data_IF_468110414775
#
_entry.id   IF_468110414775
#
_cell.length_a   1.000
_cell.length_b   1.000
_cell.length_c   1.000
_cell.angle_alpha   90.00
_cell.angle_beta   90.00
_cell.angle_gamma   90.00
#
_symmetry.space_group_name_H-M   'P 1'
#
loop_
_entity.id
_entity.type
_entity.pdbx_description
1 polymer ?
#
# COMPACT_ATOMS: atom_id res chain seq x y z
N UNK A 1 -21.23 -28.23 5.00
CA UNK A 1 -20.78 -27.03 5.46
C UNK A 1 -21.01 -26.34 3.79
N UNK A 2 -21.15 -25.01 2.93
CA UNK A 2 -21.44 -24.69 1.87
C UNK A 2 -19.90 -23.73 2.24
N UNK A 3 -18.74 -23.73 1.49
CA UNK A 3 -17.22 -23.17 1.35
C UNK A 3 -17.55 -21.91 1.49
N UNK A 4 -18.01 -21.01 2.23
CA UNK A 4 -18.35 -19.75 1.84
C UNK A 4 -16.55 -19.64 0.99
N UNK A 5 -16.64 -18.44 -0.32
CA UNK A 5 -15.69 -18.35 -0.80
C UNK A 5 -15.28 -17.06 -0.49
N UNK A 6 -13.97 -17.09 -0.15
CA UNK A 6 -12.62 -16.40 0.41
C UNK A 6 -12.64 -15.71 -0.95
N UNK A 7 -12.07 -14.35 -0.37
CA UNK A 7 -11.87 -12.92 -1.60
C UNK A 7 -10.49 -12.07 -0.66
N UNK A 8 -10.13 -11.71 -2.00
CA UNK A 8 -9.57 -10.92 -1.22
C UNK A 8 -10.39 -9.39 -1.26
N UNK A 9 -10.70 -8.86 0.00
CA UNK A 9 -11.50 -7.57 -0.09
C UNK A 9 -10.76 -6.31 -0.80
N UNK A 10 -11.34 -5.65 -0.94
CA UNK A 10 -10.94 -4.08 -1.62
C UNK A 10 -10.68 -3.57 0.11
N UNK A 11 -9.85 -2.37 -0.77
CA UNK A 11 -9.26 -1.68 0.58
C UNK A 11 -10.04 -0.70 1.28
N UNK A 12 -11.12 -0.44 0.53
CA UNK A 12 -12.20 0.07 1.74
C UNK A 12 -13.18 -0.68 2.39
N UNK A 13 -13.25 -1.85 1.81
CA UNK A 13 -14.00 -2.15 3.23
C UNK A 13 -13.82 -2.33 4.58
N UNK A 14 -14.55 -2.54 5.48
CA UNK A 14 -14.62 -2.26 6.90
C UNK A 14 -13.43 -3.16 6.75
N UNK A 15 -12.10 -2.15 8.07
CA UNK A 15 -10.66 -2.31 8.20
C UNK A 15 -10.80 -2.49 10.15
N UNK A 16 -9.85 -3.68 10.07
CA UNK A 16 -10.12 -3.78 12.08
C UNK A 16 -8.84 -2.78 12.42
N UNK A 17 -7.70 -3.03 11.41
CA UNK A 17 -6.56 -1.99 12.00
C UNK A 17 -5.93 -1.70 10.46
N UNK A 18 -4.98 -1.11 10.78
CA UNK A 18 -3.64 -0.73 10.15
C UNK A 18 -2.25 -1.30 10.60
N UNK A 19 -1.39 -1.75 10.61
CA UNK A 19 0.06 -2.00 10.36
C UNK A 19 0.67 -0.94 10.24
N UNK A 20 1.69 -0.61 10.89
CA UNK A 20 3.02 0.59 10.79
C UNK A 20 4.04 -0.45 11.44
N UNK A 21 5.22 -0.08 10.49
CA UNK A 21 7.12 -0.53 11.13
C UNK A 21 7.07 0.44 10.88
N UNK A 22 7.60 0.69 12.59
CA UNK A 22 8.31 1.93 12.59
C UNK A 22 9.69 2.21 12.80
N UNK A 23 9.69 3.90 12.23
CA UNK A 23 11.71 3.94 11.72
C UNK A 23 12.17 4.00 13.17
N UNK A 24 13.14 3.46 12.56
CA UNK A 24 14.31 3.63 14.31
C UNK A 24 15.98 3.71 13.79
N UNK A 25 16.57 3.64 14.41
CA UNK A 25 18.30 4.42 14.05
C UNK A 25 18.84 3.38 13.42
N UNK A 26 18.67 2.13 13.18
CA UNK A 26 19.20 0.74 12.59
C UNK A 26 18.68 0.94 11.19
N UNK A 27 17.96 1.84 11.00
CA UNK A 27 17.08 1.71 9.53
C UNK A 27 17.80 2.90 8.00
N UNK A 28 17.83 2.49 6.90
CA UNK A 28 18.13 4.02 6.22
C UNK A 28 17.70 5.60 6.70
N UNK A 29 16.48 5.23 7.36
CA UNK A 29 16.04 6.33 8.17
C UNK A 29 16.75 7.35 8.90
N UNK A 30 18.16 6.48 9.04
CA UNK A 30 18.88 7.08 10.21
C UNK A 30 19.23 9.09 10.16
N UNK A 31 19.37 9.08 8.96
CA UNK A 31 19.59 10.52 8.79
C UNK A 31 18.43 11.33 8.70
N UNK A 32 17.06 11.21 8.46
CA UNK A 32 15.90 11.75 8.47
C UNK A 32 14.88 11.43 9.30
N UNK A 33 15.82 10.29 10.65
CA UNK A 33 15.18 9.94 11.78
C UNK A 33 13.60 10.65 12.61
N UNK A 34 14.27 12.04 12.87
CA UNK A 34 13.23 13.30 13.51
C UNK A 34 12.22 13.11 12.46
N UNK A 35 12.34 13.74 11.11
CA UNK A 35 11.44 14.02 10.28
C UNK A 35 10.11 13.08 10.00
N UNK A 36 10.91 11.72 9.36
CA UNK A 36 10.21 10.89 9.38
C UNK A 36 8.89 10.13 10.38
N UNK A 37 9.64 10.26 11.92
CA UNK A 37 8.81 9.89 12.92
C UNK A 37 7.96 10.65 13.09
N UNK A 38 7.84 12.34 12.44
CA UNK A 38 6.50 13.29 12.73
C UNK A 38 5.99 12.84 11.76
N UNK A 39 6.05 12.38 10.24
CA UNK A 39 5.08 11.68 9.46
C UNK A 39 4.32 10.38 10.01
N UNK A 40 4.76 9.66 11.15
CA UNK A 40 4.32 8.67 11.71
C UNK A 40 3.25 9.00 12.67
N UNK A 41 3.85 10.06 13.31
CA UNK A 41 3.22 10.34 14.13
C UNK A 41 1.87 10.98 13.75
N UNK A 42 1.67 11.61 12.77
CA UNK A 42 0.54 12.23 12.20
C UNK A 42 -0.13 11.05 11.84
N UNK A 43 0.23 10.12 10.90
CA UNK A 43 -0.30 9.12 10.35
C UNK A 43 -1.42 8.12 11.87
N UNK A 44 -0.48 8.14 12.75
CA UNK A 44 -0.93 7.47 13.68
C UNK A 44 -1.53 8.59 14.38
N UNK A 45 -2.06 9.42 14.42
CA UNK A 45 -2.95 10.59 15.19
C UNK A 45 -4.42 10.29 14.12
N UNK A 46 -4.58 10.04 12.69
CA UNK A 46 -5.89 9.61 12.17
C UNK A 46 -5.86 7.92 12.08
N UNK A 47 -5.41 7.21 12.04
CA UNK A 47 -5.42 5.74 11.82
C UNK A 47 -6.33 5.43 13.09
N UNK A 48 -5.57 6.30 14.52
CA UNK A 48 -5.95 5.88 15.99
C UNK A 48 -7.78 6.29 16.07
N UNK A 49 -8.21 7.41 15.19
CA UNK A 49 -9.32 7.93 15.30
C UNK A 49 -10.23 6.99 14.64
N UNK A 50 -9.98 6.57 14.15
CA UNK A 50 -10.48 5.56 12.64
C UNK A 50 -10.94 3.89 12.97
N UNK A 51 -9.63 3.35 13.73
CA UNK A 51 -9.27 2.12 13.90
C UNK A 51 -8.21 1.96 14.63
N UNK A 52 -8.07 0.44 14.74
CA UNK A 52 -6.61 0.04 15.89
C UNK A 52 -5.19 0.00 15.17
N UNK A 53 -4.42 0.65 15.49
CA UNK A 53 -2.56 0.52 15.23
C UNK A 53 -2.25 -0.13 15.86
N UNK A 54 -1.53 -1.28 14.73
CA UNK A 54 -0.93 -2.23 14.92
C UNK A 54 0.79 -1.33 14.51
N UNK A 55 1.77 -1.47 15.66
CA UNK A 55 2.65 -1.39 15.76
C UNK A 55 4.06 -2.38 15.84
N UNK A 56 4.75 -2.45 14.88
CA UNK A 56 6.20 -3.20 14.74
C UNK A 56 7.17 -2.04 14.70
N UNK A 57 7.92 -2.97 15.90
CA UNK A 57 9.16 -2.20 15.89
C UNK A 57 10.13 -2.67 17.12
N UNK A 58 11.53 -2.75 17.12
CA UNK A 58 12.66 -2.89 17.75
C UNK A 58 12.61 -2.65 19.47
N UNK A 59 11.85 -0.87 19.59
CA UNK A 59 12.29 -0.16 20.72
C UNK A 59 10.48 -0.03 21.05
N UNK A 60 9.46 -0.80 21.40
CA UNK A 60 8.34 -0.38 21.65
C UNK A 60 8.20 0.72 22.83
N UNK A 61 8.77 0.49 23.87
CA UNK A 61 8.47 0.83 24.83
C UNK A 61 8.97 3.15 24.60
N UNK A 62 10.11 2.85 23.70
CA UNK A 62 10.37 4.08 23.33
C UNK A 62 9.46 4.83 22.37
N UNK A 63 8.78 4.32 21.73
CA UNK A 63 7.49 4.26 20.55
C UNK A 63 6.48 4.80 21.47
N UNK A 64 6.41 3.66 22.30
CA UNK A 64 4.95 4.27 23.31
C UNK A 64 5.11 5.28 24.23
N UNK A 65 6.27 5.98 24.77
CA UNK A 65 6.47 6.80 25.45
C UNK A 65 6.00 8.70 24.28
N UNK A 66 6.68 8.10 23.50
CA UNK A 66 6.82 9.36 22.38
C UNK A 66 4.50 9.36 22.34
N UNK A 67 4.62 8.36 21.44
CA UNK A 67 3.32 8.39 21.35
C UNK A 67 2.39 8.65 22.92
N UNK A 68 2.28 8.24 23.60
CA UNK A 68 1.59 8.99 24.97
C UNK A 68 1.66 10.57 25.29
N UNK A 69 2.93 11.25 24.79
CA UNK A 69 2.75 12.63 24.52
C UNK A 69 2.10 13.20 23.51
N UNK A 70 1.58 12.92 22.54
CA UNK A 70 0.96 12.98 20.79
C UNK A 70 -0.53 12.78 21.08
N UNK A 71 -1.05 11.72 21.86
CA UNK A 71 -2.27 11.13 21.46
C UNK A 71 -3.19 11.36 22.69
N UNK A 72 -4.54 11.03 22.53
CA UNK A 72 -5.30 11.32 23.88
C UNK A 72 -5.23 9.70 24.38
N UNK A 73 -5.51 9.06 25.82
CA UNK A 73 -5.77 8.61 25.94
C UNK A 73 -6.79 7.77 25.22
N UNK A 74 -7.91 7.99 24.68
CA UNK A 74 -8.60 7.05 23.93
C UNK A 74 -7.80 6.49 22.43
N UNK A 75 -7.13 7.29 21.93
CA UNK A 75 -6.34 6.73 20.81
C UNK A 75 -5.61 5.84 21.06
N UNK A 76 -4.61 6.39 22.50
CA UNK A 76 -3.31 5.66 22.75
C UNK A 76 -4.01 3.82 23.00
N UNK A 77 -5.02 3.87 23.49
CA UNK A 77 -5.73 2.41 23.89
C UNK A 77 -6.16 1.60 22.33
N UNK A 78 -6.31 2.13 21.51
CA UNK A 78 -6.31 1.66 20.42
C UNK A 78 -4.92 0.82 19.58
N UNK A 79 -4.07 1.66 20.20
CA UNK A 79 -2.37 0.75 19.79
C UNK A 79 -2.17 -0.52 20.33
N UNK A 80 -1.70 -1.07 19.20
CA UNK A 80 -1.01 -2.36 20.08
C UNK A 80 0.62 -2.16 19.28
N UNK A 81 1.46 -3.24 20.92
CA UNK A 81 2.76 -2.75 19.95
C UNK A 81 3.55 -4.43 20.24
N UNK A 82 3.97 -4.66 18.76
CA UNK A 82 4.83 -5.39 19.13
C UNK A 82 6.60 -5.65 18.94
N UNK A 83 7.14 -5.82 19.47
CA UNK A 83 8.85 -6.28 19.91
C UNK A 83 9.35 -6.83 18.79
N UNK A 84 9.52 -6.58 17.56
CA UNK A 84 9.99 -7.62 16.57
C UNK A 84 11.19 -6.67 15.95
N UNK A 85 12.49 -7.04 15.42
CA UNK A 85 13.39 -6.63 14.91
C UNK A 85 12.57 -6.28 13.62
N UNK A 86 13.30 -5.30 12.87
CA UNK A 86 12.69 -4.90 11.24
C UNK A 86 14.20 -4.22 10.52
N UNK A 87 14.26 -4.53 9.18
CA UNK A 87 14.81 -4.09 8.33
C UNK A 87 14.74 -2.78 8.40
N UNK A 88 13.25 -1.94 7.64
CA UNK A 88 12.50 -1.21 6.76
C UNK A 88 11.38 -1.03 7.67
N UNK A 89 10.61 -0.49 7.05
CA UNK A 89 9.43 0.29 7.27
C UNK A 89 8.51 0.32 6.16
N UNK A 90 8.35 -0.47 4.98
CA UNK A 90 7.50 -0.72 4.39
C UNK A 90 6.52 -1.97 4.46
N UNK A 91 5.32 -1.69 5.45
CA UNK A 91 4.69 -2.74 6.13
C UNK A 91 3.54 -3.33 4.88
N UNK A 92 3.63 -2.24 3.55
CA UNK A 92 2.50 -2.85 2.68
C UNK A 92 3.37 -3.88 1.46
N UNK A 93 4.65 -4.03 1.95
CA UNK A 93 5.08 -4.99 0.86
C UNK A 93 5.69 -6.13 1.75
N UNK A 94 6.14 -6.16 2.85
CA UNK A 94 6.19 -7.44 3.87
C UNK A 94 5.23 -8.10 5.19
N UNK A 95 3.93 -6.96 4.58
CA UNK A 95 2.60 -7.48 5.75
C UNK A 95 1.64 -8.58 5.00
N UNK A 96 0.94 -9.07 6.21
CA UNK A 96 -0.08 -10.32 5.29
C UNK A 96 -0.97 -9.69 4.46
N UNK A 97 -1.35 -10.65 3.13
CA UNK A 97 -2.33 -10.10 2.91
C UNK A 97 -3.66 -10.98 2.89
N UNK A 98 -4.70 -10.48 2.80
CA UNK A 98 -5.85 -11.02 3.57
C UNK A 98 -6.98 -11.40 3.20
N UNK A 99 -7.60 -12.75 3.31
CA UNK A 99 -8.91 -13.07 2.69
C UNK A 99 -9.81 -13.09 3.38
N UNK A 100 -10.93 -12.58 3.57
CA UNK A 100 -12.17 -12.68 3.78
C UNK A 100 -13.16 -13.40 3.03
N UNK A 101 -14.24 -14.20 3.86
CA UNK A 101 -15.24 -15.05 3.84
C UNK A 101 -16.88 -14.23 4.68
N UNK A 102 -16.58 -13.10 5.07
CA UNK A 102 -17.44 -12.73 5.99
C UNK A 102 -17.48 -13.01 7.44
N UNK A 103 -16.75 -14.08 7.68
CA UNK A 103 -17.05 -14.75 9.08
C UNK A 103 -15.57 -15.29 9.36
N UNK A 104 -14.41 -15.73 8.40
CA UNK A 104 -13.18 -15.81 8.85
C UNK A 104 -12.08 -15.18 7.96
N UNK A 105 -11.09 -15.44 8.43
CA UNK A 105 -10.16 -14.26 7.96
C UNK A 105 -9.05 -15.45 7.50
N UNK A 106 -8.44 -15.11 6.66
CA UNK A 106 -6.81 -16.11 5.94
C UNK A 106 -5.74 -14.76 6.19
N UNK A 107 -4.81 -14.54 6.50
CA UNK A 107 -3.81 -14.36 6.28
C UNK A 107 -2.81 -14.68 5.67
N UNK A 108 -2.51 -14.29 4.18
CA UNK A 108 -1.91 -15.19 3.37
C UNK A 108 0.01 -14.35 3.86
N UNK A 109 1.02 -15.20 4.06
CA UNK A 109 2.13 -14.70 4.06
C UNK A 109 3.00 -15.21 3.01
N UNK A 110 3.06 -14.39 2.60
CA UNK A 110 3.94 -14.06 0.95
C UNK A 110 5.54 -14.39 1.41
N UNK A 111 6.25 -14.09 0.52
CA UNK A 111 7.87 -14.08 0.36
C UNK A 111 7.79 -12.48 -0.13
N UNK A 112 8.55 -11.23 1.18
CA UNK A 112 9.21 -10.81 0.77
C UNK A 112 10.63 -10.82 0.83
N UNK A 113 11.41 -10.71 -0.17
CA UNK A 113 12.26 -10.11 -0.86
C UNK A 113 13.31 -9.00 -1.30
N UNK A 114 12.74 -8.00 -0.21
CA UNK A 114 13.79 -6.63 -0.94
C UNK A 114 13.28 -6.24 -2.15
N UNK A 115 12.05 -6.40 -3.10
CA UNK A 115 11.72 -5.92 -4.14
C UNK A 115 12.82 -6.56 -4.96
N UNK A 116 13.12 -7.78 -5.14
CA UNK A 116 14.03 -8.84 -5.81
C UNK A 116 15.63 -8.47 -5.54
N UNK A 117 15.82 -8.77 -4.33
CA UNK A 117 17.00 -8.92 -3.42
C UNK A 117 17.63 -7.37 -3.48
N UNK A 118 17.34 -6.34 -3.54
CA UNK A 118 18.15 -4.82 -4.04
C UNK A 118 18.38 -4.26 -2.64
N UNK A 119 17.57 -4.76 -1.60
CA UNK A 119 18.01 -4.92 0.02
C UNK A 119 17.87 -6.07 0.69
N UNK A 120 18.53 -5.60 2.19
CA UNK A 120 18.06 -6.35 2.96
C UNK A 120 16.69 -6.31 3.76
N UNK A 121 16.04 -7.77 3.70
CA UNK A 121 15.17 -8.10 3.98
C UNK A 121 14.06 -9.15 4.56
N UNK A 122 15.14 -10.13 5.78
CA UNK A 122 14.97 -11.06 6.53
C UNK A 122 14.74 -10.82 7.49
N UNK A 123 14.29 -9.67 8.49
CA UNK A 123 14.06 -9.74 9.15
C UNK A 123 12.30 -9.54 9.06
N UNK A 124 12.21 -8.51 8.10
CA UNK A 124 10.76 -7.79 7.65
C UNK A 124 10.35 -8.66 6.82
N UNK A 125 10.83 -9.86 6.10
CA UNK A 125 9.88 -10.69 5.59
C UNK A 125 9.77 -12.08 7.37
N UNK A 126 10.29 -12.10 8.51
CA UNK A 126 9.15 -12.88 9.54
C UNK A 126 8.20 -12.19 10.25
N UNK A 127 8.29 -10.66 9.81
CA UNK A 127 7.38 -9.62 10.45
C UNK A 127 6.06 -10.51 10.74
N UNK A 128 4.97 -10.57 9.96
CA UNK A 128 3.69 -11.90 9.54
C UNK A 128 3.52 -12.75 11.04
N UNK A 129 5.02 -13.69 10.65
CA UNK A 129 5.12 -15.31 11.55
C UNK A 129 4.91 -14.57 12.33
N UNK A 130 5.47 -13.77 12.94
CA UNK A 130 6.21 -13.39 14.53
C UNK A 130 5.06 -12.37 14.97
N UNK A 131 4.33 -11.89 14.48
CA UNK A 131 2.88 -10.98 15.06
C UNK A 131 2.17 -11.98 14.75
N UNK A 132 1.62 -13.08 13.87
CA UNK A 132 0.81 -14.46 14.71
C UNK A 132 1.53 -14.59 15.69
N UNK A 133 2.29 -15.25 15.65
CA UNK A 133 2.69 -15.75 17.09
C UNK A 133 2.30 -15.38 18.51
N UNK A 134 2.43 -13.38 18.53
CA UNK A 134 2.12 -12.80 19.41
C UNK A 134 0.58 -12.43 19.33
N UNK A 135 -0.44 -13.39 18.95
CA UNK A 135 -1.48 -13.04 18.64
C UNK A 135 -2.11 -11.84 17.79
N UNK A 136 -1.66 -11.45 17.15
CA UNK A 136 -1.78 -10.30 16.30
C UNK A 136 -3.67 -10.30 15.48
N UNK A 137 -3.23 -11.12 15.08
CA UNK A 137 -4.25 -11.44 13.89
C UNK A 137 -5.39 -12.57 14.46
N UNK A 138 -7.16 -12.15 14.31
CA UNK A 138 -7.72 -13.39 14.58
C UNK A 138 -8.27 -14.31 13.55
N UNK A 139 -7.27 -14.76 12.59
CA UNK A 139 -7.76 -15.40 11.60
C UNK A 139 -6.29 -16.62 11.45
N UNK A 140 -6.15 -17.47 10.08
CA UNK A 140 -5.68 -18.41 10.14
C UNK A 140 -4.44 -18.03 8.92
N UNK A 141 -3.30 -18.41 9.60
CA UNK A 141 -2.41 -17.97 8.89
C UNK A 141 -1.78 -19.41 7.75
N UNK A 142 -1.59 -18.60 6.74
CA UNK A 142 -1.19 -19.49 5.44
C UNK A 142 0.12 -19.40 4.84
N UNK A 143 1.46 -19.96 4.75
CA UNK A 143 2.23 -20.34 4.26
C UNK A 143 2.05 -20.16 2.94
N UNK A 144 2.61 -18.71 2.27
CA UNK A 144 2.63 -18.67 1.06
C UNK A 144 4.27 -18.14 0.70
N UNK A 145 5.27 -18.26 1.16
CA UNK A 145 6.60 -18.18 1.52
C UNK A 145 7.90 -18.55 0.21
N UNK A 146 6.70 -19.26 -0.80
CA UNK A 146 7.22 -20.28 -1.81
C UNK A 146 6.90 -19.24 -2.82
N UNK A 147 6.13 -18.58 -3.02
CA UNK A 147 5.91 -17.18 -3.81
C UNK A 147 6.25 -15.48 -3.25
N UNK A 148 7.20 -15.22 -4.59
CA UNK A 148 7.25 -13.77 -3.47
C UNK A 148 5.79 -12.42 -4.08
N UNK A 149 5.44 -11.71 -3.35
CA UNK A 149 4.70 -10.99 -3.54
C UNK A 149 4.47 -10.15 -2.65
N UNK A 150 4.51 -8.52 -3.18
CA UNK A 150 4.64 -7.29 -2.25
C UNK A 150 2.97 -7.11 -2.38
N UNK A 151 2.60 -6.44 -1.23
CA UNK A 151 1.35 -6.04 -1.14
C UNK A 151 1.32 -4.86 -1.98
N UNK A 152 2.06 -3.77 -2.14
CA UNK A 152 1.93 -2.70 -3.08
C UNK A 152 1.83 -2.83 -4.75
N UNK A 153 2.52 -3.97 -5.20
CA UNK A 153 1.99 -5.10 -6.45
C UNK A 153 0.59 -5.19 -7.12
N UNK A 154 -0.40 -5.31 -5.67
CA UNK A 154 -1.72 -5.58 -6.47
C UNK A 154 -2.74 -4.67 -5.81
N UNK A 155 -4.37 -4.92 -6.78
CA UNK A 155 -5.18 -3.75 -6.46
C UNK A 155 -5.85 -5.03 -6.38
N UNK A 156 -7.19 -4.73 -5.49
CA UNK A 156 -8.66 -6.08 -5.55
C UNK A 156 -9.67 -4.57 -5.44
N UNK A 157 -10.57 -4.62 -6.32
CA UNK A 157 -12.18 -4.47 -6.79
C UNK A 157 -12.78 -4.90 -5.60
N UNK A 158 -12.65 -6.40 -4.46
CA UNK A 158 -13.22 -7.04 -3.54
C UNK A 158 -14.36 -7.76 -4.32
N UNK A 159 -14.53 -7.92 -5.34
CA UNK A 159 -15.15 -9.03 -6.39
C UNK A 159 -14.34 -9.90 -7.12
N UNK A 160 -13.67 -10.00 -7.30
CA UNK A 160 -12.60 -11.24 -8.23
C UNK A 160 -11.94 -10.71 -9.02
N UNK A 161 -11.90 -9.22 -9.62
CA UNK A 161 -10.42 -8.87 -9.83
C UNK A 161 -9.66 -8.18 -9.27
N UNK A 162 -8.00 -8.59 -9.43
CA UNK A 162 -7.03 -8.12 -9.20
C UNK A 162 -6.28 -7.54 -10.15
N UNK A 163 -5.83 -6.76 -10.35
CA UNK A 163 -5.01 -5.46 -11.00
C UNK A 163 -3.39 -5.48 -10.11
N UNK A 164 -2.70 -5.34 -11.46
CA UNK A 164 -1.55 -5.66 -10.93
C UNK A 164 -0.18 -5.05 -12.12
N UNK A 165 0.84 -4.45 -12.07
CA UNK A 165 1.68 -4.67 -13.56
C UNK A 165 2.69 -5.79 -13.78
N UNK A 166 2.50 -5.49 -14.77
CA UNK A 166 3.61 -6.48 -15.95
C UNK A 166 4.66 -6.09 -16.02
N UNK A 167 5.61 -4.98 -15.47
CA UNK A 167 7.19 -4.74 -15.07
C UNK A 167 7.68 -5.15 -13.70
N UNK A 168 6.51 -4.88 -12.46
CA UNK A 168 6.92 -5.53 -11.08
C UNK A 168 7.17 -6.86 -10.90
N UNK A 169 6.02 -7.43 -11.72
CA UNK A 169 5.26 -9.39 -11.49
C UNK A 169 6.30 -10.44 -12.39
N UNK A 170 6.71 -9.55 -13.20
CA UNK A 170 7.74 -10.25 -14.72
C UNK A 170 9.51 -9.69 -14.11
N UNK A 171 9.85 -8.64 -13.11
CA UNK A 171 11.13 -7.99 -12.66
C UNK A 171 11.94 -9.50 -12.55
N UNK A 172 13.17 -9.55 -12.68
CA UNK A 172 14.09 -10.10 -11.66
C UNK A 172 13.94 -10.59 -11.11
N UNK A 173 14.61 -11.54 -10.40
CA UNK A 173 14.77 -12.18 -9.09
C UNK A 173 13.36 -11.62 -7.95
N UNK A 174 11.91 -12.03 -8.23
CA UNK A 174 11.05 -11.98 -7.95
C UNK A 174 10.46 -13.90 -8.16
N UNK A 175 10.02 -14.09 -8.97
CA UNK A 175 9.28 -15.97 -9.07
C UNK A 175 10.14 -16.20 -10.48
N UNK A 176 10.80 -15.70 -11.24
CA UNK A 176 11.97 -16.55 -12.26
C UNK A 176 12.13 -17.44 -12.12
N UNK A 177 11.85 -18.63 -12.77
CA UNK A 177 12.06 -18.83 -14.14
C UNK A 177 10.20 -18.95 -14.31
N UNK A 178 9.48 -18.24 -13.51
CA UNK A 178 8.17 -19.06 -14.07
C UNK A 178 7.54 -17.68 -14.93
N UNK A 179 6.92 -18.46 -15.91
CA UNK A 179 6.14 -17.13 -17.18
C UNK A 179 4.96 -16.76 -16.10
N UNK A 180 4.34 -15.15 -17.54
CA UNK A 180 3.17 -14.50 -16.72
C UNK A 180 2.23 -15.67 -16.47
N UNK A 181 1.45 -16.98 -17.15
CA UNK A 181 0.57 -17.61 -17.28
C UNK A 181 0.90 -18.51 -15.61
N UNK A 182 2.19 -18.77 -15.40
CA UNK A 182 2.59 -19.17 -14.07
C UNK A 182 2.05 -18.55 -13.28
N UNK A 183 2.35 -16.95 -13.30
CA UNK A 183 2.26 -16.27 -12.02
C UNK A 183 1.11 -16.23 -12.20
N UNK A 184 0.15 -15.20 -13.07
CA UNK A 184 -1.29 -15.58 -12.81
C UNK A 184 -2.13 -16.35 -12.53
N UNK A 185 -2.12 -18.10 -12.73
CA UNK A 185 -2.28 -19.06 -12.36
C UNK A 185 -1.99 -18.66 -10.79
N UNK A 186 -0.96 -18.92 -10.32
CA UNK A 186 -0.65 -18.76 -9.17
C UNK A 186 -1.61 -17.85 -8.31
N UNK A 187 -1.59 -16.58 -8.60
CA UNK A 187 -2.42 -15.62 -8.27
C UNK A 187 -3.57 -15.65 -8.10
N UNK A 188 -4.39 -16.26 -9.27
CA UNK A 188 -5.77 -16.74 -9.41
C UNK A 188 -6.69 -17.81 -8.07
N UNK A 189 -5.02 -18.98 -8.07
CA UNK A 189 -4.89 -19.67 -7.33
C UNK A 189 -5.14 -18.97 -4.89
N UNK A 190 -4.21 -18.56 -4.93
CA UNK A 190 -4.05 -17.73 -3.49
C UNK A 190 -4.43 -16.74 -3.66
N UNK A 191 -5.21 -16.03 -4.27
CA UNK A 191 -5.84 -14.75 -3.61
C UNK A 191 -7.49 -14.72 -3.94
N UNK A 192 -8.07 -16.37 -4.84
CA UNK A 192 -9.00 -16.57 -4.49
C UNK A 192 -9.81 -15.66 -6.02
N UNK A 193 -8.81 -15.27 -7.26
CA UNK A 193 -9.61 -14.03 -7.46
C UNK A 193 -10.19 -14.83 -9.16
N UNK A 194 -11.01 -14.26 -9.93
CA UNK A 194 -11.58 -14.89 -10.97
C UNK A 194 -10.80 -14.10 -12.33
N UNK A 195 -10.04 -13.04 -11.82
CA UNK A 195 -9.25 -12.61 -13.36
C UNK A 195 -7.97 -11.55 -12.51
N UNK A 196 -7.19 -11.38 -13.47
CA UNK A 196 -5.66 -10.50 -13.38
C UNK A 196 -6.05 -9.57 -14.35
N UNK A 197 -5.95 -8.60 -14.11
CA UNK A 197 -5.10 -7.39 -15.22
C UNK A 197 -4.56 -7.05 -15.13
N UNK A 198 -3.45 -6.83 -16.08
CA UNK A 198 -2.20 -6.49 -16.36
C UNK A 198 -1.72 -5.48 -16.97
N UNK A 199 -1.08 -4.37 -16.26
CA UNK A 199 -0.95 -3.07 -16.54
C UNK A 199 0.34 -3.19 -17.13
N UNK A 200 0.37 -2.40 -18.32
CA UNK A 200 1.58 -3.01 -19.37
C UNK A 200 2.29 -1.13 -19.29
N UNK A 201 1.89 -0.25 -18.75
CA UNK A 201 2.41 1.11 -18.39
C UNK A 201 2.33 2.01 -17.30
N UNK A 202 2.63 2.76 -17.07
CA UNK A 202 2.46 3.69 -15.50
C UNK A 202 4.13 3.55 -14.89
N UNK A 203 5.03 3.59 -15.66
CA UNK A 203 5.69 3.71 -14.71
C UNK A 203 6.77 4.60 -14.26
N UNK A 204 6.99 4.90 -12.93
CA UNK A 204 6.78 6.02 -11.89
C UNK A 204 9.03 5.76 -12.67
N UNK A 205 9.61 7.35 -12.68
CA UNK A 205 10.74 7.72 -12.09
C UNK A 205 11.08 7.88 -10.95
N UNK A 206 12.19 6.91 -10.72
CA UNK A 206 12.71 6.75 -9.06
C UNK A 206 11.76 5.88 -8.13
N UNK A 207 10.81 5.32 -8.96
CA UNK A 207 10.55 4.41 -8.24
C UNK A 207 11.71 2.70 -7.89
N UNK A 208 11.48 2.08 -6.94
CA UNK A 208 12.49 1.17 -6.42
C UNK A 208 11.93 -0.23 -6.45
N UNK A 209 10.53 0.17 -6.68
CA UNK A 209 9.47 -1.76 -6.69
C UNK A 209 9.86 -2.44 -8.09
N UNK A 210 10.29 -1.69 -8.96
CA UNK A 210 10.09 -2.01 -10.19
C UNK A 210 8.54 -2.02 -10.96
N UNK A 211 7.65 -0.63 -10.37
CA UNK A 211 6.91 -0.47 -10.89
C UNK A 211 5.31 -0.88 -10.24
N UNK A 212 5.27 -1.03 -8.86
CA UNK A 212 3.90 -0.86 -8.00
C UNK A 212 3.25 0.12 -8.88
N UNK A 213 1.51 -0.66 -9.00
CA UNK A 213 0.57 -0.31 -8.84
C UNK A 213 0.12 0.39 -7.83
N UNK A 214 0.31 0.79 -6.93
CA UNK A 214 -0.22 1.63 -5.88
C UNK A 214 1.16 2.94 -5.75
N UNK A 215 1.91 3.33 -6.94
CA UNK A 215 1.97 4.09 -7.06
C UNK A 215 1.39 5.05 -8.33
N UNK A 216 0.56 4.22 -9.24
CA UNK A 216 0.15 5.07 -10.73
C UNK A 216 -1.27 4.61 -10.38
N UNK A 217 -2.21 3.44 -10.21
CA UNK A 217 -3.01 3.17 -10.11
C UNK A 217 -3.89 2.78 -8.80
N UNK A 218 -5.02 2.97 -8.36
CA UNK A 218 -5.55 3.01 -7.40
C UNK A 218 -6.70 2.62 -7.73
N UNK A 219 -7.85 1.78 -6.39
CA UNK A 219 -9.24 1.08 -6.70
C UNK A 219 -10.08 2.12 -6.31
N UNK A 220 -11.24 3.00 -6.22
CA UNK A 220 -12.23 3.15 -5.19
C UNK A 220 -13.69 2.57 -5.80
N UNK A 221 -14.60 2.89 -4.39
CA UNK A 221 -15.94 2.61 -4.90
C UNK A 221 -16.78 2.74 -6.26
N UNK A 222 -17.51 2.19 -6.67
CA UNK A 222 -18.63 2.38 -7.52
C UNK A 222 -17.31 1.71 -9.12
N UNK A 223 -17.17 0.87 -9.05
CA UNK A 223 -15.96 0.42 -10.48
C UNK A 223 -15.09 1.53 -10.56
N UNK A 224 -14.27 2.69 -9.51
CA UNK A 224 -13.70 3.72 -10.08
C UNK A 224 -12.21 3.27 -10.15
N UNK A 225 -11.38 3.71 -11.00
CA UNK A 225 -9.70 3.77 -11.46
C UNK A 225 -9.34 4.86 -11.50
N UNK A 226 -8.41 5.57 -9.91
CA UNK A 226 -8.13 6.86 -10.10
C UNK A 226 -6.58 6.44 -10.57
N UNK A 227 -6.13 6.84 -11.43
CA UNK A 227 -4.73 6.87 -12.00
C UNK A 227 -4.05 8.65 -12.16
N UNK A 228 -2.26 8.52 -11.81
CA UNK A 228 -1.76 9.71 -12.43
C UNK A 228 -1.46 9.85 -13.76
N UNK A 229 -1.78 11.55 -14.25
CA UNK A 229 -1.49 12.17 -15.61
C UNK A 229 -0.86 13.38 -15.34
N UNK A 230 0.64 13.55 -16.10
CA UNK A 230 1.51 14.05 -16.13
C UNK A 230 1.02 15.31 -17.35
N UNK A 231 1.54 16.67 -17.31
CA UNK A 231 1.60 17.74 -18.34
C UNK A 231 2.44 17.17 -19.44
N UNK A 232 1.83 17.84 -20.36
CA UNK A 232 2.49 17.11 -21.52
C UNK A 232 4.02 17.06 -22.10
N UNK A 233 4.78 18.28 -21.08
CA UNK A 233 6.17 18.46 -21.03
C UNK A 233 6.92 17.71 -20.15
N UNK A 234 6.06 17.03 -19.43
CA UNK A 234 6.73 15.65 -18.26
C UNK A 234 7.12 14.82 -19.03
N UNK A 235 8.24 14.29 -18.84
CA UNK A 235 9.12 13.01 -19.38
C UNK A 235 8.10 11.58 -18.99
N UNK A 236 7.12 11.81 -18.44
CA UNK A 236 6.05 10.21 -18.39
C UNK A 236 4.83 10.52 -19.05
N UNK A 237 4.86 11.42 -19.80
CA UNK A 237 3.90 11.87 -20.73
C UNK A 237 3.28 10.43 -21.62
N UNK A 238 4.19 10.49 -22.25
CA UNK A 238 3.81 9.38 -23.38
C UNK A 238 3.45 8.19 -22.24
N UNK A 239 3.98 7.49 -21.63
CA UNK A 239 4.09 6.38 -20.72
C UNK A 239 2.73 6.57 -19.91
N UNK A 240 1.92 7.27 -19.47
CA UNK A 240 1.15 7.65 -18.67
C UNK A 240 -0.50 8.18 -19.64
N UNK A 241 -0.04 8.72 -20.75
CA UNK A 241 -1.08 8.73 -21.80
C UNK A 241 -1.26 7.20 -22.45
N UNK A 242 -0.37 6.16 -22.55
CA UNK A 242 -0.44 4.71 -22.67
C UNK A 242 -1.18 4.26 -21.82
N UNK A 243 -1.06 4.61 -20.47
CA UNK A 243 -2.03 3.93 -19.40
C UNK A 243 -3.12 4.05 -19.37
N UNK A 244 -3.34 5.25 -19.56
CA UNK A 244 -5.04 5.83 -19.85
C UNK A 244 -5.54 5.31 -21.56
N UNK A 245 -5.27 5.21 -21.89
CA UNK A 245 -5.64 5.00 -23.03
C UNK A 245 -5.77 3.02 -22.66
N UNK A 246 -5.03 2.22 -22.45
CA UNK A 246 -5.21 1.12 -21.39
C UNK A 246 -6.05 0.80 -20.53
N UNK A 247 -6.53 1.76 -19.94
CA UNK A 247 -7.59 1.72 -18.66
C UNK A 247 -8.89 1.72 -19.50
N UNK A 248 -8.74 2.96 -20.43
CA UNK A 248 -10.15 2.86 -20.87
C UNK A 248 -10.98 1.65 -22.03
N UNK A 249 -9.68 0.90 -21.91
CA UNK A 249 -10.55 -0.32 -22.91
C UNK A 249 -11.00 -0.78 -21.86
N UNK A 250 -10.69 -1.18 -20.16
CA UNK A 250 -10.93 -2.25 -19.17
C UNK A 250 -12.41 -2.00 -18.87
N UNK A 251 -12.95 -3.03 -18.92
CA UNK A 251 -14.21 -3.70 -18.35
C UNK A 251 -14.54 -4.66 -17.55
N UNK A 252 -15.11 -3.92 -16.47
CA UNK A 252 -15.90 -5.13 -14.51
C UNK A 252 -16.41 -6.24 -15.11
N UNK A 253 -16.15 -7.53 -14.31
CA UNK A 253 -16.61 -8.36 -14.32
C UNK A 253 -17.95 -8.46 -15.01
N UNK A 254 -19.00 -7.88 -15.08
CA UNK A 254 -20.22 -7.65 -15.51
C UNK A 254 -20.02 -6.70 -17.08
N UNK A 255 -18.96 -6.64 -17.91
CA UNK A 255 -18.87 -6.02 -19.03
C UNK A 255 -18.74 -4.67 -18.95
N UNK A 256 -18.61 -3.70 -17.98
CA UNK A 256 -18.88 -2.02 -18.15
C UNK A 256 -18.11 -1.57 -17.80
N UNK A 257 -17.66 -0.13 -18.73
CA UNK A 257 -16.80 0.25 -18.25
C UNK A 257 -16.24 1.04 -17.05
N UNK A 258 -14.77 0.80 -16.50
CA UNK A 258 -14.61 1.85 -15.29
C UNK A 258 -15.08 3.29 -15.51
N UNK A 259 -15.07 3.64 -13.86
CA UNK A 259 -14.74 4.90 -14.29
C UNK A 259 -13.55 5.48 -13.76
N UNK A 260 -13.51 6.08 -14.87
CA UNK A 260 -11.91 6.63 -14.65
C UNK A 260 -11.56 8.24 -14.06
N UNK A 261 -10.69 7.98 -13.15
CA UNK A 261 -10.62 9.71 -12.42
C UNK A 261 -9.09 9.57 -12.63
N UNK A 262 -8.64 11.25 -13.00
CA UNK A 262 -7.36 11.54 -13.12
C UNK A 262 -6.88 12.03 -11.49
N UNK A 263 -5.82 11.75 -11.69
CA UNK A 263 -4.68 12.20 -10.14
C UNK A 263 -4.19 12.99 -10.91
N UNK A 264 -3.85 14.56 -10.14
CA UNK A 264 -2.68 15.28 -10.78
C UNK A 264 -1.40 14.90 -10.59
N UNK A 265 -0.39 15.13 -11.09
CA UNK A 265 1.13 14.78 -11.33
C UNK A 265 1.91 15.80 -10.09
N UNK A 266 2.56 15.68 -9.24
CA UNK A 266 3.29 16.38 -8.45
C UNK A 266 4.06 17.01 -9.43
N UNK A 267 4.49 18.63 -9.06
CA UNK A 267 6.09 18.78 -9.95
C UNK A 267 7.29 18.27 -9.40
N UNK A 268 8.18 18.01 -10.57
CA UNK A 268 8.97 17.45 -10.22
C UNK A 268 10.04 18.01 -8.69
N UNK A 269 10.65 16.83 -7.52
CA UNK A 269 10.95 16.81 -7.03
C UNK A 269 11.84 16.53 -6.88
N UNK A 270 13.63 16.45 -6.43
CA UNK A 270 14.59 16.16 -6.74
C UNK A 270 15.62 16.05 -4.93
N UNK A 271 16.20 15.33 -5.01
CA UNK A 271 17.34 15.17 -3.98
C UNK A 271 18.54 15.21 -4.52
N UNK A 272 19.28 16.04 -4.36
CA UNK A 272 20.42 16.18 -5.32
C UNK A 272 20.52 16.15 -6.87
N UNK A 273 20.36 15.53 -7.59
CA UNK A 273 20.35 15.39 -8.86
C UNK A 273 19.57 14.48 -9.58
N UNK A 274 19.00 13.33 -8.18
CA UNK A 274 17.95 12.63 -8.43
C UNK A 274 16.39 12.78 -8.35
N UNK A 275 15.70 12.42 -9.45
CA UNK A 275 14.21 12.93 -9.29
C UNK A 275 13.49 11.70 -8.73
N UNK A 276 12.84 12.21 -7.14
CA UNK A 276 11.85 11.35 -5.83
C UNK A 276 10.51 10.86 -6.49
N UNK A 277 9.93 9.57 -6.45
CA UNK A 277 8.74 9.43 -6.79
C UNK A 277 7.30 9.70 -5.96
N UNK A 278 7.87 11.22 -6.38
CA UNK A 278 6.54 11.78 -6.09
C UNK A 278 4.97 11.61 -6.46
N UNK A 279 3.92 10.66 -5.94
CA UNK A 279 2.78 10.82 -6.68
C UNK A 279 1.48 10.91 -5.32
N UNK A 280 0.43 11.35 -5.83
CA UNK A 280 -1.11 11.23 -5.07
C UNK A 280 -1.62 9.83 -5.52
N UNK A 281 -1.28 9.28 -6.21
CA UNK A 281 -1.75 7.63 -5.73
C UNK A 281 -1.56 6.62 -4.32
N UNK A 282 -0.46 7.19 -4.13
CA UNK A 282 0.08 6.44 -2.78
C UNK A 282 -0.41 6.96 -1.48
N UNK A 283 -1.76 6.61 -1.77
CA UNK A 283 -2.88 7.33 -0.46
C UNK A 283 -3.32 6.44 0.36
N UNK A 284 -3.19 6.51 1.39
CA UNK A 284 -4.20 5.36 2.09
C UNK A 284 -5.73 5.52 2.81
N UNK A 285 -6.32 4.38 2.55
CA UNK A 285 -7.67 4.24 2.93
C UNK A 285 -8.20 3.88 4.18
N UNK A 286 -8.54 4.45 5.18
CA UNK A 286 -9.17 3.92 6.20
C UNK A 286 -10.78 4.60 6.08
N UNK A 287 -10.87 3.55 7.40
CA UNK A 287 -12.80 3.35 8.02
C UNK A 287 -13.41 4.95 7.28
N UNK A 288 -13.04 5.80 7.86
CA UNK A 288 -13.90 7.29 7.54
C UNK A 288 -12.53 8.19 7.01
N UNK A 289 -11.43 8.21 7.32
CA UNK A 289 -10.50 9.13 6.62
C UNK A 289 -9.82 8.76 5.40
N UNK A 290 -9.16 9.50 4.44
CA UNK A 290 -8.00 8.89 3.55
C UNK A 290 -6.96 10.17 3.81
N UNK A 291 -6.09 9.17 3.35
CA UNK A 291 -4.78 10.01 3.87
C UNK A 291 -3.87 10.11 2.48
N UNK A 292 -4.10 11.42 1.96
CA UNK A 292 -3.96 12.10 0.85
C UNK A 292 -2.05 12.67 0.92
N UNK A 293 -1.03 11.80 0.24
CA UNK A 293 0.40 12.39 0.40
C UNK A 293 -0.02 13.94 -0.45
N UNK A 294 1.03 14.92 0.38
CA UNK A 294 1.02 16.28 -0.09
C UNK A 294 2.72 16.42 0.45
N UNK A 295 2.86 17.64 -0.63
CA UNK A 295 4.74 18.13 -1.05
C UNK A 295 4.63 19.29 -1.23
N UNK A 296 4.33 20.19 -0.25
CA UNK A 296 4.04 21.43 -0.20
C UNK A 296 3.77 22.18 -1.77
N UNK A 297 2.90 21.76 -2.32
CA UNK A 297 2.56 22.21 -3.94
C UNK A 297 1.15 23.02 -3.82
N UNK A 298 0.77 23.80 -2.35
CA UNK A 298 -0.34 24.17 -2.39
C UNK A 298 -1.47 23.66 -3.52
N UNK A 299 -1.51 23.94 -4.59
CA UNK A 299 -2.31 23.73 -6.35
C UNK A 299 -3.18 22.15 -6.34
N UNK A 300 -1.08 21.71 -6.46
CA UNK A 300 -1.54 20.08 -6.71
C UNK A 300 -1.75 19.27 -5.77
N UNK A 301 -1.95 19.52 -4.70
CA UNK A 301 -2.00 19.30 -3.47
C UNK A 301 -3.77 19.19 -3.11
N UNK A 302 -3.99 20.37 -3.17
CA UNK A 302 -5.63 20.72 -3.27
C UNK A 302 -6.20 20.23 -4.03
N UNK A 303 -5.93 19.83 -5.55
CA UNK A 303 -6.67 19.33 -6.59
C UNK A 303 -6.45 17.48 -6.19
N UNK A 304 -5.42 17.06 -5.58
CA UNK A 304 -5.42 15.60 -5.25
C UNK A 304 -6.33 15.66 -4.09
N UNK A 305 -6.52 16.81 -3.25
CA UNK A 305 -7.24 16.03 -2.26
C UNK A 305 -8.43 16.35 -2.60
N UNK A 306 -8.92 17.14 -3.49
CA UNK A 306 -10.74 16.88 -4.25
C UNK A 306 -10.71 15.74 -5.35
N UNK A 307 -10.15 15.36 -5.94
CA UNK A 307 -10.12 14.10 -6.61
C UNK A 307 -10.68 13.34 -5.27
N UNK A 308 -9.77 12.62 -4.83
CA UNK A 308 -9.96 11.65 -3.75
C UNK A 308 -11.02 12.08 -2.95
N UNK A 309 -11.43 13.14 -2.57
CA UNK A 309 -13.31 13.67 -2.15
C UNK A 309 -14.25 13.26 -3.10
N UNK A 310 -13.94 13.35 -4.55
CA UNK A 310 -15.26 12.58 -5.04
C UNK A 310 -15.18 11.37 -5.69
N UNK A 311 -13.92 10.75 -4.96
CA UNK A 311 -13.73 9.21 -5.16
C UNK A 311 -14.56 8.80 -3.74
N UNK A 312 -14.50 9.09 -2.90
CA UNK A 312 -14.54 8.41 -1.45
C UNK A 312 -15.63 9.84 -0.49
N UNK A 313 -16.67 10.28 -1.20
CA UNK A 313 -17.83 11.10 -0.93
C UNK A 313 -17.55 10.82 1.01
N UNK A 314 -17.65 9.90 1.59
CA UNK A 314 -18.22 9.17 2.53
C UNK A 314 -16.95 9.28 3.80
N UNK A 315 -15.97 9.39 2.86
CA UNK A 315 -14.45 10.09 4.06
C UNK A 315 -14.13 11.33 3.64
N UNK A 316 -13.39 11.90 5.14
CA UNK A 316 -12.68 12.92 5.00
C UNK A 316 -11.13 12.77 4.55
N UNK A 317 -10.81 13.56 3.51
CA UNK A 317 -9.50 13.51 2.90
C UNK A 317 -8.37 14.72 3.75
N UNK A 318 -7.35 13.67 4.42
CA UNK A 318 -6.55 14.97 5.21
C UNK A 318 -4.77 14.48 4.49
N UNK A 319 -4.70 15.75 4.00
CA UNK A 319 -3.04 15.95 3.72
C UNK A 319 -1.93 15.26 4.87
N UNK A 320 -1.23 14.59 4.11
CA UNK A 320 -0.11 14.17 5.70
C UNK A 320 1.13 14.41 4.38
N UNK A 321 2.00 15.27 4.71
CA UNK A 321 3.49 15.70 4.40
C UNK A 321 4.56 14.63 3.93
N UNK A 322 4.24 13.98 2.76
CA UNK A 322 5.30 13.00 2.54
C UNK A 322 6.33 12.95 1.59
N UNK A 323 7.41 14.63 1.98
CA UNK A 323 8.44 14.92 1.22
C UNK A 323 9.51 14.15 1.84
N UNK A 324 9.62 13.80 3.34
CA UNK A 324 10.49 13.11 3.90
C UNK A 324 10.18 11.75 3.41
N UNK A 325 8.88 10.93 3.43
CA UNK A 325 9.09 9.73 2.78
C UNK A 325 9.48 9.07 1.77
N UNK A 326 9.69 10.45 -0.10
CA UNK A 326 9.92 9.94 -1.05
C UNK A 326 11.23 9.72 -1.00
N UNK A 327 11.86 10.40 -0.28
CA UNK A 327 13.43 10.26 0.14
C UNK A 327 14.02 8.97 0.05
N UNK A 328 13.01 7.52 0.60
CA UNK A 328 13.50 6.36 0.36
C UNK A 328 12.51 5.98 -0.57
N UNK A 329 12.27 6.38 -1.90
CA UNK A 329 11.48 5.80 -2.62
C UNK A 329 10.00 5.30 -2.57
N UNK A 330 9.35 5.43 -1.37
CA UNK A 330 8.35 4.94 -1.39
C UNK A 330 7.06 6.59 -0.90
N UNK A 331 6.05 5.79 -0.52
CA UNK A 331 4.72 6.97 0.18
C UNK A 331 4.08 6.26 1.20
N UNK A 332 3.00 6.70 1.57
CA UNK A 332 2.36 6.93 2.42
C UNK A 332 1.59 5.38 2.59
N UNK A 333 0.87 4.90 1.59
CA UNK A 333 0.81 3.74 1.47
C UNK A 333 1.54 2.56 1.47
N UNK A 334 2.56 2.88 0.99
CA UNK A 334 3.67 1.91 1.47
C UNK A 334 3.98 1.42 2.64
N UNK A 335 3.71 2.40 4.11
CA UNK A 335 4.18 2.60 5.05
C UNK A 335 2.72 1.35 5.91
N UNK A 336 2.16 1.26 5.38
CA UNK A 336 0.78 0.71 5.39
C UNK A 336 0.07 -0.42 5.45
N UNK A 337 -0.08 -1.41 5.70
CA UNK A 337 -1.05 -2.88 5.92
C UNK A 337 -2.34 -2.62 6.41
N UNK A 338 -3.38 -2.93 5.66
CA UNK A 338 -5.05 -2.77 6.38
C UNK A 338 -5.10 -4.67 6.54
N UNK A 339 -5.44 -4.73 7.58
CA UNK A 339 -6.66 -5.72 7.89
C UNK A 339 -8.21 -5.96 7.99
N UNK A 340 -8.85 -6.29 7.03
CA UNK A 340 -10.28 -5.87 7.55
C UNK A 340 -10.92 -6.92 8.44
N UNK A 341 -12.08 -6.29 8.74
CA UNK A 341 -12.89 -6.55 9.80
C UNK A 341 -14.00 -7.60 9.57
N UNK A 342 -13.96 -8.74 10.60
CA UNK A 342 -15.07 -9.48 10.14
C UNK A 342 -16.42 -8.91 10.40
#
# INVERSE_FOLDING_TARGET
MANKDFVLPAEWAPQRGIQLTWPHAQTDWLPYLDDITKTFVEMAKVITTDEQLLIVTPEPDKVKALLEQQLSSSQHANIRYFAIDTNDTWARDHGAVTLSNGSELRMLDFKFNGWGEKFNWQKDNAITRNMAQMGAFDGTIEDHTDFVLEGGSIESDGKGTIFTTACCLMAPHRNQPMTREDIERKLLETLHAERIVWLEHGQLLGDDTDGHIDTTVRLAPNDTLLYIYSDEDDMHFADFQALEDQLKTLRTLEGKPYHLLRLPFPEPIYDNEERLPATYANFVILNHHVLCPTYAQPERDRLAMQQLQKAFPDRKVIGIDARTVIRQHGSLHCLTMQYPKL
#
